data_IF_525472179125
#
_entry.id   IF_525472179125
#
_cell.length_a   1.000
_cell.length_b   1.000
_cell.length_c   1.000
_cell.angle_alpha   90.00
_cell.angle_beta   90.00
_cell.angle_gamma   90.00
#
_symmetry.space_group_name_H-M   'P 1'
#
loop_
_entity.id
_entity.type
_entity.pdbx_description
1 polymer ?
#
# COMPACT_ATOMS: atom_id res chain seq x y z
N UNK A 1 -27.01 -33.74 19.77
CA UNK A 1 -27.59 -32.29 18.98
C UNK A 1 -26.93 -30.77 19.15
N UNK A 2 -26.91 -30.71 20.44
CA UNK A 2 -26.24 -29.56 20.53
C UNK A 2 -24.61 -29.31 20.06
N UNK A 3 -23.80 -30.68 20.74
CA UNK A 3 -22.56 -30.76 20.24
C UNK A 3 -22.12 -30.64 18.58
N UNK A 4 -23.27 -31.40 17.93
CA UNK A 4 -23.05 -30.94 16.11
C UNK A 4 -22.86 -29.57 15.77
N UNK A 5 -24.19 -28.82 16.50
CA UNK A 5 -24.00 -27.60 16.18
C UNK A 5 -22.79 -26.36 16.21
N UNK A 6 -22.33 -27.18 17.60
CA UNK A 6 -21.08 -26.41 18.40
C UNK A 6 -19.97 -25.98 17.41
N UNK A 7 -19.71 -27.95 16.63
CA UNK A 7 -18.47 -28.15 15.66
C UNK A 7 -18.69 -27.48 14.42
N UNK A 8 -20.21 -27.16 13.93
CA UNK A 8 -20.29 -26.88 12.84
C UNK A 8 -19.76 -25.76 12.70
N UNK A 9 -20.13 -24.88 14.03
CA UNK A 9 -19.73 -23.21 14.38
C UNK A 9 -18.28 -23.05 14.63
N UNK A 10 -17.30 -24.32 15.34
CA UNK A 10 -16.05 -24.21 15.20
C UNK A 10 -15.65 -24.25 13.99
N UNK A 11 -15.85 -25.55 13.12
CA UNK A 11 -15.33 -25.63 11.67
C UNK A 11 -15.52 -24.63 10.32
N UNK A 12 -16.55 -23.75 11.13
CA UNK A 12 -16.69 -22.48 10.16
C UNK A 12 -15.99 -21.43 10.73
N UNK A 13 -15.95 -21.00 12.06
CA UNK A 13 -15.24 -20.09 12.25
C UNK A 13 -13.32 -20.17 12.07
N UNK A 14 -13.06 -21.87 12.33
CA UNK A 14 -11.76 -21.79 12.28
C UNK A 14 -10.93 -21.08 11.16
N UNK A 15 -11.78 -21.32 10.00
CA UNK A 15 -10.59 -20.32 9.30
C UNK A 15 -10.72 -19.18 8.99
N UNK A 16 -11.43 -18.22 9.53
CA UNK A 16 -11.05 -16.71 9.66
C UNK A 16 -10.37 -16.63 10.55
N UNK A 17 -10.77 -17.34 12.16
CA UNK A 17 -9.61 -17.43 13.38
C UNK A 17 -7.77 -17.64 12.26
N UNK A 18 -7.42 -18.98 11.79
CA UNK A 18 -6.44 -18.88 11.07
C UNK A 18 -5.64 -17.81 10.10
N UNK A 19 -6.52 -17.05 8.98
CA UNK A 19 -6.64 -16.41 8.36
C UNK A 19 -6.27 -14.99 9.65
N UNK A 20 -7.30 -14.69 10.36
CA UNK A 20 -6.19 -13.28 11.25
C UNK A 20 -4.92 -13.93 11.69
N UNK A 21 -4.74 -15.25 12.22
CA UNK A 21 -3.41 -15.37 12.52
C UNK A 21 -2.46 -15.44 11.37
N UNK A 22 -2.73 -15.32 10.28
CA UNK A 22 -1.59 -15.33 9.33
C UNK A 22 -1.73 -13.74 8.87
N UNK A 23 -2.72 -12.82 8.52
CA UNK A 23 -2.42 -11.55 8.83
C UNK A 23 -1.63 -10.68 9.72
N UNK A 24 -1.62 -11.76 11.00
CA UNK A 24 -1.26 -10.89 12.40
C UNK A 24 0.52 -11.34 12.01
N UNK A 25 0.93 -12.44 11.37
CA UNK A 25 2.33 -12.90 11.49
C UNK A 25 2.89 -11.93 10.19
N UNK A 26 2.02 -11.60 9.33
CA UNK A 26 2.35 -10.95 8.44
C UNK A 26 2.58 -9.43 8.76
N UNK A 27 2.00 -8.79 9.22
CA UNK A 27 2.01 -7.74 9.75
C UNK A 27 3.54 -8.16 11.12
N UNK A 28 3.34 -8.54 11.78
CA UNK A 28 4.71 -8.67 12.44
C UNK A 28 5.69 -8.57 11.63
N UNK A 29 6.08 -9.75 10.37
CA UNK A 29 7.22 -9.70 9.29
C UNK A 29 7.55 -8.43 8.87
N UNK A 30 6.28 -7.41 8.44
CA UNK A 30 6.59 -6.14 8.29
C UNK A 30 6.47 -5.31 8.49
N UNK A 31 6.12 -5.38 10.11
CA UNK A 31 6.98 -4.35 11.35
C UNK A 31 8.46 -4.63 11.49
N UNK A 32 8.59 -5.89 11.40
CA UNK A 32 10.47 -6.30 11.67
C UNK A 32 11.21 -5.52 11.11
N UNK A 33 10.75 -5.26 9.61
CA UNK A 33 11.69 -4.82 8.70
C UNK A 33 11.28 -3.03 8.30
N UNK A 34 10.32 -3.10 8.69
CA UNK A 34 9.57 -1.58 7.97
C UNK A 34 9.07 -0.32 9.49
N UNK A 35 9.93 0.43 9.59
CA UNK A 35 8.76 1.90 10.46
C UNK A 35 7.36 1.73 9.95
N UNK A 36 6.46 1.44 10.79
CA UNK A 36 5.09 1.24 10.41
C UNK A 36 4.61 2.86 9.60
N UNK A 37 5.11 3.79 10.75
CA UNK A 37 4.26 5.25 10.36
C UNK A 37 5.00 5.38 8.78
N UNK A 38 6.14 5.39 8.61
CA UNK A 38 6.79 5.90 7.11
C UNK A 38 6.48 4.69 6.02
N UNK A 39 6.19 3.47 6.30
CA UNK A 39 5.64 2.58 5.33
C UNK A 39 4.00 2.30 4.78
N UNK A 40 3.01 3.01 5.91
CA UNK A 40 1.89 3.44 5.43
C UNK A 40 1.95 4.86 4.50
N UNK A 41 3.03 6.17 5.13
CA UNK A 41 3.52 6.91 3.96
C UNK A 41 3.44 7.06 3.10
N UNK A 42 4.90 5.84 2.75
CA UNK A 42 4.93 5.31 1.39
C UNK A 42 4.11 4.75 0.76
N UNK A 43 3.18 3.89 1.11
CA UNK A 43 2.04 3.38 0.79
C UNK A 43 1.03 4.60 -0.20
N UNK A 44 0.89 5.31 1.08
CA UNK A 44 -0.62 6.52 0.92
C UNK A 44 0.58 7.29 -0.57
N UNK A 45 2.07 7.63 -0.73
CA UNK A 45 2.17 8.14 -2.03
C UNK A 45 2.17 7.28 -2.98
N UNK A 46 2.85 6.09 -2.94
CA UNK A 46 2.52 5.17 -3.88
C UNK A 46 0.95 5.26 -4.68
N UNK A 47 0.59 5.09 -3.99
CA UNK A 47 -1.31 5.04 -3.97
C UNK A 47 -1.49 5.96 -5.09
N UNK A 48 -1.42 7.23 -4.65
CA UNK A 48 -1.57 8.61 -5.24
C UNK A 48 -0.99 8.41 -7.00
N UNK A 49 0.70 7.85 -6.64
CA UNK A 49 1.23 7.76 -7.75
C UNK A 49 0.61 7.31 -9.17
N UNK A 50 0.47 6.29 -8.42
CA UNK A 50 -0.28 4.72 -9.03
C UNK A 50 -1.84 5.78 -9.71
N UNK A 51 -2.53 6.25 -8.52
CA UNK A 51 -3.78 6.98 -9.07
C UNK A 51 -3.81 7.41 -10.26
N UNK A 52 -2.52 8.66 -10.60
CA UNK A 52 -2.33 9.78 -11.12
C UNK A 52 -1.53 8.92 -12.77
N UNK A 53 -1.15 7.77 -12.67
CA UNK A 53 -0.87 7.22 -14.10
C UNK A 53 -1.77 7.43 -14.79
N UNK A 54 -2.03 7.89 -15.76
CA UNK A 54 -3.03 8.19 -17.35
C UNK A 54 -3.05 7.19 -17.94
N UNK A 55 -4.33 6.39 -17.82
CA UNK A 55 -4.86 5.46 -18.39
C UNK A 55 -4.94 5.81 -20.13
N UNK A 56 -4.47 6.73 -20.94
CA UNK A 56 -5.06 6.83 -21.89
C UNK A 56 -4.27 8.54 -22.43
N UNK A 57 -4.03 8.32 -23.48
CA UNK A 57 -3.34 9.19 -24.47
C UNK A 57 -3.73 10.52 -24.48
N UNK A 58 -3.43 12.01 -24.04
CA UNK A 58 -4.51 13.21 -23.83
C UNK A 58 -5.34 13.31 -25.25
N UNK A 59 -4.89 13.12 -26.35
CA UNK A 59 -5.33 13.32 -27.93
C UNK A 59 -6.56 12.70 -28.04
N UNK A 60 -7.40 11.76 -27.14
CA UNK A 60 -8.56 11.02 -27.58
C UNK A 60 -9.91 11.69 -26.76
N UNK A 61 -9.82 12.84 -26.41
CA UNK A 61 -10.71 13.69 -25.32
C UNK A 61 -10.72 15.49 -25.43
N UNK A 62 -11.66 15.97 -25.85
CA UNK A 62 -11.68 17.73 -26.03
C UNK A 62 -12.08 17.79 -24.45
N UNK A 63 -12.08 17.56 -23.05
CA UNK A 63 -12.08 18.33 -22.24
C UNK A 63 -11.10 16.99 -21.30
N UNK A 64 -10.10 17.44 -20.88
CA UNK A 64 -9.25 17.23 -19.62
C UNK A 64 -9.99 17.88 -18.23
N UNK A 65 -9.79 16.47 -17.34
CA UNK A 65 -10.12 16.55 -15.68
C UNK A 65 -9.42 17.13 -15.37
N UNK A 66 -9.11 18.06 -14.26
CA UNK A 66 -8.59 18.70 -13.52
C UNK A 66 -7.01 17.80 -13.24
N UNK A 67 -7.38 16.27 -12.94
CA UNK A 67 -6.76 15.06 -12.25
C UNK A 67 -5.85 14.48 -13.60
N UNK A 68 -6.25 14.63 -14.69
CA UNK A 68 -5.52 14.26 -16.13
C UNK A 68 -4.34 15.49 -16.68
N UNK A 69 -4.82 17.14 -15.93
CA UNK A 69 -3.53 18.04 -16.20
C UNK A 69 -2.73 17.56 -15.27
N UNK A 70 -2.97 17.08 -14.16
CA UNK A 70 -1.92 17.04 -13.30
C UNK A 70 -1.16 15.48 -13.75
N UNK A 71 -1.64 14.42 -14.04
CA UNK A 71 -1.40 13.49 -14.49
C UNK A 71 -0.23 13.60 -15.73
N UNK A 72 -0.23 14.59 -16.47
CA UNK A 72 0.44 14.59 -17.46
C UNK A 72 1.35 16.04 -17.29
N UNK A 73 1.41 16.56 -15.83
CA UNK A 73 2.14 17.59 -15.87
C UNK A 73 3.78 16.74 -15.51
N UNK A 74 4.19 17.74 -16.16
CA UNK A 74 5.89 17.25 -16.04
C UNK A 74 6.60 17.79 -15.04
N UNK A 75 7.55 17.49 -13.92
CA UNK A 75 8.41 18.01 -13.20
C UNK A 75 9.68 17.29 -13.21
N UNK A 76 10.76 18.23 -13.56
CA UNK A 76 11.70 18.21 -14.33
C UNK A 76 11.91 17.38 -15.41
N UNK A 77 11.46 17.36 -16.07
CA UNK A 77 11.32 16.39 -17.59
C UNK A 77 10.64 15.18 -17.46
N UNK A 78 10.22 14.59 -16.49
CA UNK A 78 9.50 13.42 -15.81
C UNK A 78 8.26 13.85 -15.73
N UNK A 79 7.25 12.62 -16.16
CA UNK A 79 5.56 12.53 -15.72
C UNK A 79 5.70 12.43 -14.15
N UNK A 80 4.71 13.47 -13.15
CA UNK A 80 4.75 13.38 -12.43
C UNK A 80 4.32 12.12 -11.70
N UNK A 81 3.41 11.61 -12.03
CA UNK A 81 2.99 9.64 -11.44
C UNK A 81 4.77 9.06 -11.36
N UNK A 82 5.54 9.72 -12.38
CA UNK A 82 6.83 8.30 -11.86
C UNK A 82 7.38 8.82 -10.74
N UNK A 83 7.50 10.88 -11.07
CA UNK A 83 8.52 10.93 -9.94
C UNK A 83 7.72 10.88 -8.73
N UNK A 84 6.54 10.99 -8.27
CA UNK A 84 5.93 10.46 -7.10
C UNK A 84 5.82 9.17 -6.79
N UNK A 85 5.89 7.78 -7.47
CA UNK A 85 6.53 6.77 -7.35
C UNK A 85 7.74 6.94 -7.01
N UNK A 86 8.57 7.31 -7.15
CA UNK A 86 9.76 7.38 -6.95
C UNK A 86 10.28 8.46 -5.85
N UNK A 87 9.83 9.08 -5.27
CA UNK A 87 9.19 9.69 -3.71
C UNK A 87 8.83 8.40 -3.07
N UNK A 88 7.98 8.12 -3.05
CA UNK A 88 7.56 6.52 -2.43
C UNK A 88 8.39 5.38 -2.17
N UNK A 89 9.15 5.57 -3.00
CA UNK A 89 10.69 4.38 -3.30
C UNK A 89 11.30 5.06 -2.12
N UNK A 90 11.69 5.95 -2.18
CA UNK A 90 12.94 6.95 -1.36
C UNK A 90 12.21 6.91 0.25
N UNK A 91 11.01 6.99 0.62
CA UNK A 91 10.49 7.14 1.93
C UNK A 91 11.08 5.63 1.81
N UNK A 92 10.22 4.58 1.75
CA UNK A 92 10.37 2.96 1.74
C UNK A 92 11.86 2.72 2.07
N UNK A 93 13.06 3.36 1.78
CA UNK A 93 14.17 2.90 1.83
C UNK A 93 14.34 3.64 3.21
N UNK A 94 13.87 4.51 3.40
CA UNK A 94 13.88 5.47 4.51
C UNK A 94 13.13 4.51 6.20
N UNK A 95 12.64 3.90 5.65
CA UNK A 95 11.48 3.51 6.39
C UNK A 95 12.20 1.87 7.24
N UNK A 96 13.19 1.67 6.12
CA UNK A 96 14.09 0.66 6.17
C UNK A 96 14.85 0.75 7.26
N UNK A 97 16.02 1.77 7.02
CA UNK A 97 16.73 2.66 7.47
C UNK A 97 16.37 3.08 8.79
N UNK A 98 15.34 3.55 9.17
CA UNK A 98 14.79 4.28 10.43
C UNK A 98 14.24 2.90 11.37
N UNK A 99 13.81 1.69 11.02
CA UNK A 99 13.81 0.71 11.82
C UNK A 99 15.20 -0.38 12.22
N UNK A 100 16.57 -0.30 10.95
CA UNK A 100 17.32 -0.72 11.83
C UNK A 100 17.97 0.03 12.97
N UNK A 101 17.70 1.50 12.50
CA UNK A 101 18.43 2.29 13.82
C UNK A 101 17.72 2.03 14.85
N UNK A 102 16.24 1.92 14.99
CA UNK A 102 15.10 1.73 16.53
C UNK A 102 15.08 -0.09 16.15
N UNK A 103 15.64 -0.82 16.09
CA UNK A 103 14.82 -1.91 16.17
C UNK A 103 13.81 -2.28 17.23
N UNK A 104 12.94 -3.27 17.09
CA UNK A 104 11.39 -3.42 17.82
C UNK A 104 12.14 -4.26 18.93
N UNK A 105 11.86 -3.59 20.05
CA UNK A 105 12.66 -4.29 20.69
C UNK A 105 10.99 -5.87 21.36
#
# INVERSE_FOLDING_TARGET
>A
MIAILQLLIFLLLLPYILFGVVLAKIAEAVCTVFQPVLLLLAVWIASLGVFLVPSMMPNDRPWLSLVDSIAQSHVLGVPTPFGILGVAVCVLIVSVIARQRRPAN
#
